data_IF_026935858901
#
_entry.id   IF_026935858901
#
_cell.length_a   1.000
_cell.length_b   1.000
_cell.length_c   1.000
_cell.angle_alpha   90.00
_cell.angle_beta   90.00
_cell.angle_gamma   90.00
#
_symmetry.space_group_name_H-M   'P 1'
#
loop_
_entity.id
_entity.type
_entity.pdbx_description
1 polymer ?
#
# COMPACT_ATOMS: atom_id res chain seq x y z
N UNK A 1 -21.54 5.65 4.62
CA UNK A 1 -19.70 5.94 4.58
C UNK A 1 -19.38 4.88 5.40
N UNK A 2 -18.03 3.73 4.82
CA UNK A 2 -17.93 3.00 5.78
C UNK A 2 -17.02 4.04 6.67
N UNK A 3 -16.93 3.68 7.60
CA UNK A 3 -16.94 4.26 9.15
C UNK A 3 -15.88 4.20 9.54
N UNK A 4 -14.75 5.22 10.45
CA UNK A 4 -13.57 5.51 10.80
C UNK A 4 -13.55 4.30 12.10
N UNK A 5 -12.77 3.49 11.22
CA UNK A 5 -12.00 2.35 11.99
C UNK A 5 -11.49 1.20 11.30
N UNK A 6 -12.24 1.34 10.00
CA UNK A 6 -11.70 0.32 8.98
C UNK A 6 -10.29 1.02 8.73
N UNK A 7 -8.94 0.23 8.46
CA UNK A 7 -8.18 0.58 7.69
C UNK A 7 -7.96 0.39 5.78
N UNK A 8 -7.79 1.17 5.42
CA UNK A 8 -7.83 0.69 3.96
C UNK A 8 -6.70 0.12 3.44
N UNK A 9 -7.12 -1.11 2.55
CA UNK A 9 -5.82 -2.07 1.97
C UNK A 9 -4.91 -1.54 0.98
N UNK A 10 -3.49 -1.71 0.99
CA UNK A 10 -2.79 -1.54 -0.61
C UNK A 10 -3.77 -1.15 -1.26
N UNK A 11 -4.74 -2.84 -1.97
CA UNK A 11 -5.11 -2.67 -2.87
C UNK A 11 -6.10 -1.89 -3.23
N UNK A 12 -7.20 -1.91 -2.15
CA UNK A 12 -8.45 -0.82 -2.08
C UNK A 12 -7.33 0.76 -2.63
N UNK A 13 -6.60 1.08 -2.20
CA UNK A 13 -6.27 2.20 -1.76
C UNK A 13 -5.33 2.52 -3.38
N UNK A 14 -4.67 1.80 -3.96
CA UNK A 14 -4.28 1.60 -5.44
C UNK A 14 -5.41 1.69 -6.57
N UNK A 15 -6.24 0.59 -6.32
CA UNK A 15 -7.75 1.23 -7.05
C UNK A 15 -7.96 1.94 -7.13
N UNK A 16 -8.40 3.18 -6.23
CA UNK A 16 -9.02 4.43 -6.00
C UNK A 16 -7.60 5.38 -6.32
N UNK A 17 -6.69 5.53 -6.40
CA UNK A 17 -5.58 6.42 -6.74
C UNK A 17 -5.71 6.14 -8.54
N UNK A 18 -5.12 5.10 -8.39
CA UNK A 18 -4.63 4.32 -9.88
C UNK A 18 -5.42 3.90 -11.00
N UNK A 19 -6.70 2.96 -10.34
CA UNK A 19 -7.55 2.43 -10.86
C UNK A 19 -6.78 0.90 -11.11
N UNK A 20 -5.29 0.92 -10.66
CA UNK A 20 -4.92 -0.72 -10.81
C UNK A 20 -5.61 -1.40 -9.88
N UNK A 21 -6.22 -2.86 -10.39
CA UNK A 21 -6.09 -3.93 -9.46
C UNK A 21 -4.97 -4.58 -9.33
N UNK A 22 -4.37 -4.71 -8.20
CA UNK A 22 -3.31 -6.06 -7.29
C UNK A 22 -3.93 -7.42 -7.56
N UNK A 23 -3.33 -8.06 -8.13
CA UNK A 23 -3.80 -10.17 -7.95
C UNK A 23 -2.93 -10.58 -6.51
N UNK A 24 -3.97 -10.50 -6.26
CA UNK A 24 -3.89 -11.37 -4.77
C UNK A 24 -3.67 -12.90 -4.73
N UNK A 25 -3.76 -13.47 -6.09
CA UNK A 25 -3.57 -15.24 -6.20
C UNK A 25 -2.46 -15.54 -5.36
N UNK A 26 -1.25 -14.96 -5.42
CA UNK A 26 -0.17 -15.86 -5.08
C UNK A 26 -0.01 -15.41 -3.36
N UNK A 27 -0.83 -14.65 -2.89
CA UNK A 27 -0.60 -14.32 -1.27
C UNK A 27 -0.46 -15.68 -0.37
N UNK A 28 -1.60 -16.34 -0.68
CA UNK A 28 -1.74 -17.88 0.13
C UNK A 28 -0.21 -18.79 0.10
N UNK A 29 0.70 -18.56 -1.31
CA UNK A 29 2.11 -19.46 -1.28
C UNK A 29 2.98 -18.99 -0.21
N UNK A 30 2.78 -17.38 0.22
CA UNK A 30 3.45 -16.92 1.54
C UNK A 30 3.34 -17.32 2.88
N UNK A 31 3.42 -18.71 2.83
CA UNK A 31 2.97 -18.97 4.33
C UNK A 31 3.92 -19.57 5.01
N UNK A 32 3.94 -20.46 6.05
CA UNK A 32 4.97 -20.95 6.99
C UNK A 32 5.28 -22.23 6.40
N UNK A 33 4.49 -23.09 5.02
CA UNK A 33 5.41 -23.97 4.92
C UNK A 33 6.03 -23.43 3.00
N UNK A 34 6.18 -22.22 2.55
CA UNK A 34 7.09 -21.86 1.96
C UNK A 34 8.10 -22.43 1.63
N UNK A 35 8.22 -23.02 0.33
CA UNK A 35 10.20 -23.41 0.15
C UNK A 35 11.00 -22.67 0.13
N UNK A 36 11.05 -21.25 -0.14
CA UNK A 36 11.65 -20.47 -0.64
C UNK A 36 11.70 -20.66 -2.28
N UNK A 37 10.99 -21.10 -2.95
CA UNK A 37 11.76 -20.99 -4.12
C UNK A 37 10.65 -19.89 -4.64
N UNK A 38 11.52 -19.01 -5.81
CA UNK A 38 11.04 -17.88 -6.32
C UNK A 38 10.80 -18.42 -7.72
N UNK A 39 9.54 -17.99 -8.41
CA UNK A 39 8.87 -18.18 -9.03
C UNK A 39 8.63 -16.74 -9.77
N UNK A 40 8.55 -16.83 -11.41
CA UNK A 40 9.21 -15.49 -12.03
C UNK A 40 7.27 -14.76 -11.40
N UNK A 41 5.60 -15.52 -11.21
CA UNK A 41 4.67 -15.29 -10.75
C UNK A 41 4.94 -14.91 -8.90
N UNK A 42 5.36 -15.19 -8.30
CA UNK A 42 6.07 -14.88 -6.92
C UNK A 42 6.99 -13.72 -7.03
N UNK A 43 7.78 -13.21 -8.09
CA UNK A 43 8.43 -11.95 -8.50
C UNK A 43 7.46 -10.93 -8.76
N UNK A 44 6.74 -11.06 -9.64
CA UNK A 44 5.74 -10.43 -10.15
C UNK A 44 4.79 -9.79 -9.20
N UNK A 45 4.41 -10.78 -8.12
CA UNK A 45 3.15 -10.64 -7.25
C UNK A 45 4.16 -9.34 -6.28
N UNK A 46 5.08 -9.98 -5.93
CA UNK A 46 5.54 -8.82 -4.75
C UNK A 46 6.24 -7.80 -5.38
N UNK A 47 6.53 -7.18 -7.05
CA UNK A 47 6.88 -6.35 -7.40
C UNK A 47 5.62 -5.36 -7.76
N UNK A 48 4.51 -5.70 -7.55
CA UNK A 48 3.21 -5.34 -7.42
C UNK A 48 3.22 -4.53 -6.22
N UNK A 49 3.14 -4.99 -5.05
CA UNK A 49 3.00 -4.57 -4.14
C UNK A 49 4.22 -3.74 -3.92
N UNK A 50 5.09 -2.69 -4.45
CA UNK A 50 6.13 -1.90 -4.09
C UNK A 50 5.97 -1.08 -5.24
N UNK A 51 5.58 -1.29 -6.43
CA UNK A 51 6.39 -0.48 -7.67
C UNK A 51 5.53 0.62 -7.96
N UNK A 52 4.11 0.94 -7.43
CA UNK A 52 3.39 1.86 -7.29
C UNK A 52 3.31 2.58 -5.69
N UNK A 53 4.66 2.56 -4.97
CA UNK A 53 4.48 3.24 -3.32
C UNK A 53 4.86 4.38 -3.49
N UNK A 54 6.26 4.71 -4.49
CA UNK A 54 6.78 6.04 -4.44
C UNK A 54 5.83 6.87 -5.27
N UNK A 55 5.26 6.23 -6.30
CA UNK A 55 4.31 7.39 -6.89
C UNK A 55 2.92 7.70 -5.74
N UNK A 56 2.10 6.82 -5.57
CA UNK A 56 1.29 6.57 -3.96
C UNK A 56 1.61 7.87 -3.15
N UNK A 57 2.76 8.04 -2.51
CA UNK A 57 3.60 8.99 -1.60
C UNK A 57 3.52 9.73 -1.70
N UNK A 58 3.91 10.07 -2.86
CA UNK A 58 3.99 11.53 -3.23
C UNK A 58 2.25 12.37 -3.77
N UNK A 59 1.36 11.50 -4.38
CA UNK A 59 0.19 11.67 -4.59
C UNK A 59 -0.62 12.26 -3.15
N UNK A 60 -0.11 11.18 -1.69
CA UNK A 60 -0.54 11.64 -0.48
C UNK A 60 -0.07 12.67 0.19
N UNK A 61 1.07 13.18 0.14
CA UNK A 61 2.03 13.83 0.46
C UNK A 61 1.46 15.18 -0.56
N UNK A 62 1.29 15.43 -1.37
CA UNK A 62 0.51 16.42 -2.10
C UNK A 62 -0.57 16.61 -1.69
N UNK A 63 -1.68 15.79 -1.43
CA UNK A 63 -3.04 16.07 -0.64
C UNK A 63 -2.89 16.54 0.70
N UNK A 64 -2.07 16.19 1.66
CA UNK A 64 -1.73 16.61 2.91
C UNK A 64 -1.10 18.50 2.77
N UNK A 65 -0.43 18.54 1.88
CA UNK A 65 -0.03 19.29 1.54
C UNK A 65 -1.51 20.75 1.08
N UNK A 66 -1.63 20.54 0.27
CA UNK A 66 -3.18 20.92 -0.26
C UNK A 66 -4.23 20.81 0.88
N UNK A 67 -3.93 20.39 1.59
CA UNK A 67 -5.44 20.51 3.05
C UNK A 67 -4.71 21.07 4.22
N UNK A 68 -3.81 21.66 3.95
CA UNK A 68 -2.99 21.99 5.21
C UNK A 68 -2.61 21.16 6.46
N UNK A 69 -2.59 19.73 6.31
CA UNK A 69 -2.89 18.62 7.15
C UNK A 69 -1.10 17.88 7.62
N UNK A 70 -0.37 18.98 6.43
CA UNK A 70 1.43 18.42 6.60
C UNK A 70 1.91 18.11 7.94
N UNK A 71 2.11 19.11 8.95
CA UNK A 71 2.33 19.15 10.25
C UNK A 71 1.47 18.16 11.09
N UNK A 72 0.42 17.75 11.00
CA UNK A 72 -0.99 16.67 11.91
C UNK A 72 0.07 15.38 11.62
N UNK A 73 0.55 15.14 10.26
CA UNK A 73 1.02 13.68 9.77
C UNK A 73 2.39 14.07 10.33
N UNK A 74 2.95 14.82 10.22
CA UNK A 74 4.46 14.66 11.11
C UNK A 74 4.17 14.58 12.60
N UNK A 75 3.90 15.25 13.30
CA UNK A 75 3.42 14.64 14.40
C UNK A 75 2.94 13.35 15.12
N UNK A 76 2.02 12.78 13.90
CA UNK A 76 1.65 11.04 14.20
C UNK A 76 2.72 10.28 13.39
N UNK A 77 3.63 10.90 12.80
CA UNK A 77 4.59 9.54 12.62
C UNK A 77 5.30 9.40 13.55
N UNK A 78 5.71 10.47 14.14
CA UNK A 78 6.65 11.07 14.85
C UNK A 78 6.35 9.98 16.74
N UNK A 79 5.34 9.28 16.63
CA UNK A 79 4.86 8.48 17.50
C UNK A 79 5.29 7.30 17.07
N UNK A 80 4.94 7.27 16.37
CA UNK A 80 5.37 5.23 15.67
C UNK A 80 7.22 5.02 15.34
N UNK A 81 8.05 5.93 15.24
CA UNK A 81 8.79 6.21 15.37
C UNK A 81 9.97 6.16 16.61
#
# INVERSE_FOLDING_TARGET
TKGAGQSASLAETLYRYFAVDLDKSQRAKFNKSWDGIWTDELVNYALSDVVYLPKLMREQTLWLERLGLTEDFTRQMAKIT
#
